data_IF_937593399734
#
_entry.id   IF_937593399734
#
_cell.length_a   1.000
_cell.length_b   1.000
_cell.length_c   1.000
_cell.angle_alpha   90.00
_cell.angle_beta   90.00
_cell.angle_gamma   90.00
#
_symmetry.space_group_name_H-M   'P 1'
#
loop_
_entity.id
_entity.type
_entity.pdbx_description
1 polymer ?
#
# COMPACT_ATOMS: atom_id res chain seq x y z
N UNK A 1 -13.26 36.55 8.96
CA UNK A 1 -12.42 35.42 8.19
C UNK A 1 -13.07 34.39 7.36
N UNK A 2 -13.42 34.19 6.76
CA UNK A 2 -14.48 33.55 5.46
C UNK A 2 -13.78 32.60 5.05
N UNK A 3 -13.64 31.04 5.12
CA UNK A 3 -13.58 29.94 4.71
C UNK A 3 -13.42 29.60 3.12
N UNK A 4 -12.14 29.82 2.21
CA UNK A 4 -12.81 29.31 0.77
C UNK A 4 -13.21 27.94 0.66
N UNK A 5 -14.83 27.43 0.46
CA UNK A 5 -14.56 26.56 0.16
C UNK A 5 -14.56 25.85 -1.39
N UNK A 6 -13.91 24.49 -1.58
CA UNK A 6 -13.03 24.01 -3.02
C UNK A 6 -13.80 23.37 -3.61
N UNK A 7 -15.43 24.14 -3.86
CA UNK A 7 -16.35 23.81 -4.42
C UNK A 7 -16.99 24.53 -5.40
N UNK A 8 -16.40 25.36 -5.97
CA UNK A 8 -16.71 26.83 -6.98
C UNK A 8 -15.76 26.51 -8.61
N UNK A 9 -15.38 25.39 -8.62
CA UNK A 9 -13.86 25.29 -9.73
C UNK A 9 -14.68 24.22 -10.64
N UNK A 10 -15.63 24.08 -10.67
CA UNK A 10 -16.41 23.62 -12.42
C UNK A 10 -17.63 23.92 -12.74
N UNK A 11 -17.28 25.29 -13.13
CA UNK A 11 -18.69 25.41 -13.86
C UNK A 11 -18.35 25.49 -15.92
N UNK A 12 -18.91 25.39 -16.57
CA UNK A 12 -18.69 25.43 -17.94
C UNK A 12 -17.96 24.98 -19.08
N UNK A 13 -18.17 23.60 -19.81
CA UNK A 13 -17.65 23.92 -21.36
C UNK A 13 -19.36 23.17 -21.94
N UNK A 14 -19.57 23.36 -23.02
CA UNK A 14 -20.25 23.68 -23.26
C UNK A 14 -21.39 22.19 -24.35
N UNK A 15 -22.54 21.85 -24.75
CA UNK A 15 -22.84 21.24 -25.55
C UNK A 15 -22.62 21.47 -27.08
N UNK A 16 -22.54 20.89 -27.96
CA UNK A 16 -22.46 20.37 -29.33
C UNK A 16 -22.15 19.25 -30.08
N UNK A 17 -23.24 18.39 -30.57
CA UNK A 17 -23.06 18.04 -32.01
C UNK A 17 -23.35 16.66 -31.51
N UNK A 18 -24.99 16.00 -32.13
CA UNK A 18 -25.70 14.36 -32.61
C UNK A 18 -24.38 14.26 -33.63
N UNK A 19 -23.86 12.92 -33.64
CA UNK A 19 -23.82 11.90 -34.83
C UNK A 19 -23.82 10.23 -34.44
N UNK A 20 -25.04 9.59 -34.55
CA UNK A 20 -25.27 8.16 -34.41
C UNK A 20 -24.11 7.73 -35.67
N UNK A 21 -23.15 6.56 -34.96
CA UNK A 21 -22.63 5.70 -35.51
C UNK A 21 -23.02 4.37 -34.51
N UNK A 22 -24.01 3.49 -35.27
CA UNK A 22 -24.44 1.88 -35.24
C UNK A 22 -22.93 1.56 -35.25
N UNK A 23 -22.03 1.60 -34.62
CA UNK A 23 -20.71 0.15 -34.47
C UNK A 23 -21.00 -0.43 -33.95
N UNK A 24 -21.11 -1.77 -34.23
CA UNK A 24 -20.96 -2.84 -33.14
C UNK A 24 -19.71 -3.15 -32.26
N UNK A 25 -19.79 -2.27 -31.57
CA UNK A 25 -18.75 -2.25 -30.38
C UNK A 25 -18.23 -3.59 -30.01
N UNK A 26 -17.17 -4.41 -30.28
CA UNK A 26 -16.64 -5.42 -29.75
C UNK A 26 -15.62 -5.24 -28.47
N UNK A 27 -15.92 -5.80 -27.14
CA UNK A 27 -15.27 -5.04 -26.18
C UNK A 27 -13.53 -5.26 -26.76
N UNK A 28 -13.20 -3.89 -26.70
CA UNK A 28 -11.85 -3.38 -26.64
C UNK A 28 -11.49 -4.26 -25.50
N UNK A 29 -10.54 -5.64 -25.43
CA UNK A 29 -9.86 -6.25 -24.15
C UNK A 29 -8.80 -4.71 -24.93
N UNK A 30 -9.04 -4.01 -23.20
CA UNK A 30 -7.48 -3.19 -23.19
C UNK A 30 -6.49 -3.93 -22.67
N UNK A 31 -6.01 -4.95 -23.80
CA UNK A 31 -4.99 -4.98 -23.63
C UNK A 31 -3.78 -4.20 -22.76
N UNK A 32 -3.60 -4.80 -21.44
CA UNK A 32 -2.56 -4.14 -20.70
C UNK A 32 -1.18 -4.85 -21.48
N UNK A 33 -0.68 -4.05 -22.71
CA UNK A 33 0.18 -4.22 -22.91
C UNK A 33 1.21 -3.68 -21.43
N UNK A 34 1.96 -4.49 -20.89
CA UNK A 34 2.65 -4.87 -19.39
C UNK A 34 4.31 -4.01 -20.32
N UNK A 35 4.33 -2.35 -19.86
CA UNK A 35 5.28 -2.16 -20.51
C UNK A 35 6.66 -2.56 -19.31
N UNK A 36 7.66 -2.55 -20.74
CA UNK A 36 8.56 -3.32 -20.36
C UNK A 36 9.19 -2.72 -18.78
N UNK A 37 9.63 -3.54 -17.80
CA UNK A 37 9.86 -2.62 -16.61
C UNK A 37 11.11 -2.07 -16.70
N UNK A 38 11.32 -0.94 -16.33
CA UNK A 38 12.42 0.12 -16.82
C UNK A 38 13.53 -0.40 -15.48
N UNK A 39 14.65 -1.06 -15.99
CA UNK A 39 15.36 -1.71 -14.78
C UNK A 39 15.68 -0.85 -13.97
N UNK A 40 15.45 -1.60 -12.46
CA UNK A 40 15.18 -0.67 -11.76
C UNK A 40 14.21 0.56 -11.01
N UNK A 41 12.92 0.44 -11.64
CA UNK A 41 12.39 0.96 -11.17
C UNK A 41 11.14 0.46 -10.11
N UNK A 42 11.12 -1.24 -9.94
CA UNK A 42 10.17 -1.79 -9.43
C UNK A 42 10.85 -3.20 -8.78
N UNK A 43 10.75 -3.51 -7.76
CA UNK A 43 11.07 -4.28 -7.27
C UNK A 43 10.67 -6.17 -8.10
N UNK A 44 11.50 -6.64 -8.41
CA UNK A 44 11.60 -8.30 -8.71
C UNK A 44 10.23 -8.69 -8.25
N UNK A 45 9.60 -9.29 -8.65
CA UNK A 45 7.92 -9.77 -7.66
C UNK A 45 8.14 -11.06 -7.29
N UNK A 46 9.38 -11.93 -7.02
CA UNK A 46 10.27 -12.74 -6.76
C UNK A 46 10.40 -12.25 -5.26
N UNK A 47 11.12 -11.24 -5.27
CA UNK A 47 12.04 -10.62 -4.17
C UNK A 47 10.94 -9.61 -3.41
N UNK A 48 9.80 -9.49 -4.34
CA UNK A 48 8.79 -8.73 -3.04
C UNK A 48 7.98 -10.02 -2.29
N UNK A 49 7.69 -10.40 -3.12
CA UNK A 49 7.15 -11.73 -2.27
C UNK A 49 7.15 -12.41 -1.04
N UNK A 50 8.73 -12.43 -1.54
CA UNK A 50 9.66 -13.47 -0.40
C UNK A 50 9.85 -12.51 0.62
N UNK A 51 10.05 -11.09 0.67
CA UNK A 51 10.34 -10.37 1.55
C UNK A 51 9.04 -9.90 2.48
N UNK A 52 7.57 -10.24 2.28
CA UNK A 52 6.73 -10.17 2.60
C UNK A 52 6.18 -11.53 3.78
N UNK A 53 6.51 -12.49 2.63
CA UNK A 53 6.51 -13.90 3.58
C UNK A 53 7.14 -14.16 4.14
N UNK A 54 8.25 -13.76 3.89
CA UNK A 54 9.74 -13.87 5.34
C UNK A 54 8.92 -13.11 6.32
N UNK A 55 8.90 -11.54 6.40
CA UNK A 55 8.46 -10.86 7.88
C UNK A 55 7.16 -11.51 8.72
N UNK A 56 6.42 -11.98 8.09
CA UNK A 56 5.61 -12.96 9.16
C UNK A 56 6.78 -13.58 10.13
N UNK A 57 7.89 -14.35 10.13
CA UNK A 57 8.24 -14.92 11.48
C UNK A 57 10.08 -15.43 11.45
N UNK A 58 10.51 -14.74 9.66
CA UNK A 58 12.07 -15.10 9.97
C UNK A 58 12.97 -14.18 9.46
N UNK A 59 12.93 -13.37 10.57
CA UNK A 59 14.32 -12.63 11.00
C UNK A 59 15.61 -12.47 10.07
N UNK A 60 16.12 -13.47 10.27
CA UNK A 60 17.37 -13.40 9.05
C UNK A 60 17.45 -13.79 7.76
N UNK A 61 15.88 -14.08 7.29
CA UNK A 61 15.89 -13.93 5.50
C UNK A 61 15.20 -12.55 5.28
N UNK A 62 14.68 -11.95 5.95
CA UNK A 62 14.86 -10.42 6.04
C UNK A 62 15.94 -9.54 6.00
N UNK A 63 16.83 -10.07 6.80
CA UNK A 63 17.97 -9.19 6.83
C UNK A 63 18.91 -9.46 5.43
N UNK A 64 19.09 -10.72 5.39
CA UNK A 64 19.32 -11.46 3.87
C UNK A 64 19.24 -10.46 2.80
N UNK A 65 17.66 -10.19 2.82
CA UNK A 65 16.85 -9.69 1.50
C UNK A 65 17.19 -7.89 1.41
N UNK A 66 16.67 -7.22 3.17
CA UNK A 66 16.79 -6.14 3.20
C UNK A 66 18.22 -5.40 3.04
N UNK A 67 19.08 -6.16 3.52
CA UNK A 67 20.71 -5.80 3.02
C UNK A 67 21.22 -5.69 1.86
N UNK A 68 20.78 -6.80 0.99
CA UNK A 68 20.83 -7.46 -0.89
C UNK A 68 20.08 -5.77 -1.24
N UNK A 69 19.00 -5.77 -0.79
CA UNK A 69 18.54 -4.30 -1.20
C UNK A 69 17.75 -3.39 -0.49
N UNK A 70 17.91 -2.26 0.00
CA UNK A 70 17.46 -2.13 1.37
C UNK A 70 16.09 -1.32 1.18
N UNK A 71 15.45 -0.95 -0.40
CA UNK A 71 14.18 -0.56 -0.74
C UNK A 71 12.89 -1.82 -0.60
N UNK A 72 13.47 -3.08 -0.43
CA UNK A 72 12.77 -3.79 0.21
C UNK A 72 11.94 -3.97 1.45
N UNK A 73 12.61 -3.25 2.38
CA UNK A 73 11.60 -3.11 3.45
C UNK A 73 10.87 -2.09 3.56
N UNK A 74 10.45 -1.32 2.33
CA UNK A 74 9.26 -1.00 1.99
C UNK A 74 8.17 -2.38 0.87
N UNK A 75 8.55 -2.85 1.08
CA UNK A 75 7.66 -3.77 -0.46
C UNK A 75 6.76 -3.98 0.49
N UNK A 76 5.73 -4.10 -0.62
CA UNK A 76 4.42 -4.93 -0.40
C UNK A 76 4.06 -5.74 -1.52
N UNK A 77 2.97 -7.17 -1.29
CA UNK A 77 2.71 -8.06 -2.16
C UNK A 77 0.83 -7.85 -2.30
N UNK A 78 0.60 -8.12 -3.58
CA UNK A 78 -1.06 -8.07 -3.73
C UNK A 78 -0.94 -9.66 -3.73
N UNK A 79 -1.64 -10.00 -2.81
CA UNK A 79 -2.49 -11.88 -2.25
C UNK A 79 -3.65 -12.01 -3.04
N UNK A 80 -3.90 -10.80 -4.17
CA UNK A 80 -5.43 -11.10 -4.79
C UNK A 80 -6.39 -10.43 -4.18
N UNK A 81 -7.53 -10.36 -4.84
CA UNK A 81 -8.47 -9.53 -4.57
C UNK A 81 -8.64 -8.47 -3.75
N UNK A 82 -7.34 -7.73 -4.18
CA UNK A 82 -7.04 -6.17 -3.64
C UNK A 82 -6.39 -6.53 -1.13
N UNK A 83 -6.13 -7.77 -1.04
CA UNK A 83 -5.84 -7.73 -0.40
C UNK A 83 -3.79 -7.87 -0.24
N UNK A 84 -3.70 -6.26 -0.36
CA UNK A 84 -2.20 -5.88 -0.53
C UNK A 84 -1.74 -5.54 1.15
N UNK A 85 -0.45 -6.18 1.16
CA UNK A 85 0.15 -6.43 2.23
C UNK A 85 1.71 -6.23 2.40
N UNK A 86 2.11 -4.82 3.40
CA UNK A 86 3.43 -4.80 3.22
C UNK A 86 4.52 -5.88 3.89
N UNK A 87 5.29 -5.59 3.91
CA UNK A 87 6.61 -6.43 4.73
C UNK A 87 5.94 -5.87 6.06
N UNK A 88 6.38 -4.55 6.43
CA UNK A 88 6.15 -4.30 8.07
C UNK A 88 4.22 -4.76 8.54
N UNK A 89 3.73 -5.06 7.82
CA UNK A 89 1.90 -5.37 7.75
C UNK A 89 2.20 -6.97 8.18
N UNK A 90 2.86 -7.82 7.26
CA UNK A 90 2.69 -9.03 8.07
C UNK A 90 3.49 -9.21 9.17
N UNK A 91 4.64 -8.54 9.76
CA UNK A 91 5.27 -8.67 10.58
C UNK A 91 4.43 -7.58 11.87
N UNK A 92 3.59 -7.31 11.90
CA UNK A 92 2.67 -6.46 12.68
C UNK A 92 1.49 -7.20 13.26
N UNK A 93 0.33 -8.00 12.04
CA UNK A 93 -0.45 -9.02 12.28
C UNK A 93 0.31 -10.13 13.10
N UNK A 94 1.62 -10.38 13.01
CA UNK A 94 1.71 -11.56 13.43
C UNK A 94 2.53 -11.82 14.86
N UNK A 95 2.64 -10.50 15.19
CA UNK A 95 3.19 -10.03 16.69
C UNK A 95 4.52 -10.06 16.21
N UNK A 96 5.60 -9.88 15.39
CA UNK A 96 7.11 -10.33 15.24
C UNK A 96 7.62 -8.71 15.44
N UNK A 97 7.68 -8.86 16.49
CA UNK A 97 8.30 -7.47 16.98
C UNK A 97 9.68 -6.78 16.68
N UNK A 98 10.46 -7.90 16.47
CA UNK A 98 12.12 -7.64 16.02
C UNK A 98 12.11 -7.46 14.44
N UNK A 99 11.06 -8.12 13.66
CA UNK A 99 10.95 -7.95 12.18
C UNK A 99 10.23 -6.66 12.29
N UNK A 100 9.41 -6.02 12.93
CA UNK A 100 8.92 -4.91 12.16
C UNK A 100 10.01 -3.65 13.12
N UNK A 101 10.38 -3.64 13.94
CA UNK A 101 11.45 -2.72 14.28
C UNK A 101 12.88 -2.99 13.77
N UNK A 102 13.21 -3.83 12.44
CA UNK A 102 14.13 -3.81 12.27
C UNK A 102 13.88 -3.25 10.69
N UNK A 103 12.51 -3.73 9.76
CA UNK A 103 12.07 -3.11 8.73
C UNK A 103 11.86 -1.35 8.91
N UNK A 104 11.24 -0.96 10.45
CA UNK A 104 10.84 0.46 10.46
C UNK A 104 12.57 0.69 10.53
N UNK A 105 13.71 0.51 11.01
CA UNK A 105 15.23 0.63 11.35
C UNK A 105 15.39 1.24 9.48
N UNK A 106 14.64 0.64 8.59
CA UNK A 106 15.07 0.77 7.34
C UNK A 106 14.31 1.77 6.29
N UNK A 107 13.48 2.10 7.24
CA UNK A 107 12.44 2.86 6.62
C UNK A 107 11.09 2.49 6.06
N UNK A 108 10.70 1.36 6.69
CA UNK A 108 9.01 1.00 6.51
C UNK A 108 8.68 1.88 7.42
N UNK A 109 7.55 2.23 6.89
CA UNK A 109 6.59 3.56 7.33
C UNK A 109 5.74 3.05 8.22
N UNK A 110 5.71 3.46 9.80
CA UNK A 110 4.90 2.93 10.88
C UNK A 110 3.22 2.77 10.45
N UNK A 111 2.37 2.44 10.68
CA UNK A 111 1.04 1.91 10.38
C UNK A 111 0.42 2.30 11.72
N UNK A 112 -1.08 2.64 11.86
CA UNK A 112 -2.19 2.05 13.12
C UNK A 112 -1.61 0.68 13.47
N UNK A 113 -1.55 -0.19 13.02
CA UNK A 113 -1.03 -1.79 12.87
C UNK A 113 0.68 -2.01 13.48
N UNK A 114 1.07 -1.09 13.26
CA UNK A 114 2.38 -1.63 13.60
C UNK A 114 2.96 -1.04 14.63
N UNK A 115 2.12 0.39 14.87
CA UNK A 115 1.73 1.24 16.28
C UNK A 115 1.41 0.51 17.32
N UNK A 116 -0.41 -0.51 17.01
CA UNK A 116 -0.49 -0.79 18.07
C UNK A 116 -0.20 -2.28 18.41
N UNK A 117 0.71 -3.24 17.74
CA UNK A 117 1.15 -4.12 18.03
C UNK A 117 2.86 -3.66 18.89
N UNK A 118 3.33 -2.68 18.61
CA UNK A 118 4.79 -2.39 19.10
C UNK A 118 4.35 -1.56 20.42
N UNK A 119 2.57 -1.72 20.99
CA UNK A 119 2.39 -0.93 21.96
C UNK A 119 2.32 0.51 21.97
N UNK A 120 2.39 1.12 21.11
CA UNK A 120 2.66 2.25 21.21
C UNK A 120 1.26 3.20 21.55
N UNK A 121 0.88 3.01 22.57
CA UNK A 121 -0.82 3.20 23.37
C UNK A 121 -0.98 4.81 22.71
N UNK A 122 -0.21 5.72 23.05
CA UNK A 122 -0.43 7.40 23.06
C UNK A 122 -0.23 7.81 21.25
N UNK A 123 0.29 7.13 20.58
CA UNK A 123 0.20 7.01 18.78
C UNK A 123 -0.87 6.81 18.58
N UNK A 124 -1.84 5.61 18.73
CA UNK A 124 -2.74 4.47 18.62
C UNK A 124 -4.31 5.50 19.07
N UNK A 125 -4.53 6.30 20.35
CA UNK A 125 -4.89 7.09 21.01
C UNK A 125 -5.26 8.30 20.17
N UNK A 126 -3.86 9.07 19.67
CA UNK A 126 -3.84 10.08 18.48
C UNK A 126 -4.70 9.65 17.51
N UNK A 127 -4.16 8.60 16.63
CA UNK A 127 -4.62 8.44 15.42
C UNK A 127 -6.46 8.20 15.73
N UNK A 128 -6.85 7.59 16.65
CA UNK A 128 -8.23 6.77 16.97
C UNK A 128 -9.00 8.47 17.36
N UNK A 129 -8.43 9.45 18.40
CA UNK A 129 -8.95 10.79 18.48
C UNK A 129 -9.04 11.41 17.49
N UNK A 130 -8.25 11.34 16.44
CA UNK A 130 -8.85 12.43 15.10
C UNK A 130 -9.47 11.49 13.87
N UNK A 131 -9.29 10.40 13.96
CA UNK A 131 -10.47 9.53 13.24
C UNK A 131 -10.94 8.61 13.60
N UNK A 132 -12.39 8.22 14.96
CA UNK A 132 -12.76 6.99 15.76
C UNK A 132 -13.18 6.10 14.53
N UNK A 133 -13.34 6.11 12.96
CA UNK A 133 -13.68 4.85 12.56
C UNK A 133 -12.14 3.78 12.43
N UNK A 134 -11.59 4.65 12.56
CA UNK A 134 -9.88 3.70 12.72
C UNK A 134 -10.22 2.40 13.34
N UNK A 135 -10.86 2.78 14.55
CA UNK A 135 -10.86 1.62 15.95
C UNK A 135 -11.44 0.59 15.17
N UNK A 136 -12.02 0.58 13.69
CA UNK A 136 -12.60 -1.06 13.17
C UNK A 136 -12.00 -1.23 11.84
N UNK A 137 -10.86 -0.49 11.32
CA UNK A 137 -9.82 -0.87 10.55
C UNK A 137 -9.68 -2.14 10.56
N UNK A 138 -9.53 -2.81 9.63
CA UNK A 138 -9.01 -3.62 9.25
C UNK A 138 -7.26 -3.65 8.58
N UNK A 139 -6.87 -4.88 9.38
CA UNK A 139 -5.07 -4.55 8.95
C UNK A 139 -4.75 -5.92 8.06
N UNK A 140 -3.94 -6.40 7.33
CA UNK A 140 -3.36 -7.10 6.54
C UNK A 140 -4.44 -9.06 6.84
N UNK A 141 -5.20 -9.28 5.67
CA UNK A 141 -5.60 -10.47 5.71
C UNK A 141 -7.09 -10.20 6.77
#
# INVERSE_FOLDING_TARGET
>A
MSAYERRDFLGIVGLTGAGAFLGRSSPAHCGVTQEPSRPGFRHDLDKARSVVGASHSNLDRVRELVESQPALAKAAWDWGFGDWESALGAASHTGARPIAEYLIAHGARPTLFSSAMLGEVDVVRALISANPDLAHAQGAH
#
